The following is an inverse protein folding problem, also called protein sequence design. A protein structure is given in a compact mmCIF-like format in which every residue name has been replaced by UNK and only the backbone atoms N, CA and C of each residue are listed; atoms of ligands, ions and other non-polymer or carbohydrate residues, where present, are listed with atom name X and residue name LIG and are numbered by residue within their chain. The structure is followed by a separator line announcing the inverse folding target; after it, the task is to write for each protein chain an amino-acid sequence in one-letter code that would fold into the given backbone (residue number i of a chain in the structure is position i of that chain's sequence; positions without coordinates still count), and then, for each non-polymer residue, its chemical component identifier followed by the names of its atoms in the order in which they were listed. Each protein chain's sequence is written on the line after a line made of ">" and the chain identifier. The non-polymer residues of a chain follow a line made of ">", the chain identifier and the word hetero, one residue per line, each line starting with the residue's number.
data_IF_711852644412
#
_entry.id   IF_711852644412
#
_cell.length_a   1.000
_cell.length_b   1.000
_cell.length_c   1.000
_cell.angle_alpha   90.00
_cell.angle_beta   90.00
_cell.angle_gamma   90.00
#
_symmetry.space_group_name_H-M   'P 1'
#
loop_
_entity.id
_entity.type
_entity.pdbx_description
1 polymer ?
#
# COMPACT_ATOMS: atom_id res chain seq x y z
N UNK A 1 44.07 -18.29 3.65
CA UNK A 1 42.86 -19.50 4.30
C UNK A 1 42.17 -18.83 4.98
N UNK A 2 40.93 -18.79 4.43
CA UNK A 2 39.77 -18.63 5.66
C UNK A 2 38.83 -17.95 4.87
N UNK A 3 37.79 -18.54 4.21
CA UNK A 3 36.70 -18.54 3.42
C UNK A 3 35.62 -17.47 3.80
N UNK A 4 35.78 -16.87 2.97
CA UNK A 4 34.06 -16.18 2.82
C UNK A 4 33.09 -16.58 2.78
N UNK A 5 31.61 -16.17 3.91
CA UNK A 5 30.73 -16.77 4.03
C UNK A 5 29.42 -16.00 3.05
N UNK A 6 29.64 -16.04 2.18
CA UNK A 6 28.31 -15.71 1.08
C UNK A 6 27.04 -16.20 1.87
N UNK A 7 26.28 -15.09 2.13
CA UNK A 7 24.39 -14.68 2.31
C UNK A 7 24.10 -15.45 0.94
N UNK A 8 23.14 -16.77 1.24
CA UNK A 8 21.80 -16.59 -0.09
C UNK A 8 21.06 -16.54 0.69
N UNK A 9 20.22 -15.25 -0.17
CA UNK A 9 19.04 -14.96 -0.10
C UNK A 9 18.39 -15.71 -0.59
N UNK A 10 17.74 -16.58 0.28
CA UNK A 10 17.02 -18.36 -0.02
C UNK A 10 15.13 -17.38 -0.03
N UNK A 11 15.42 -17.20 -1.91
CA UNK A 11 13.43 -17.16 -1.84
C UNK A 11 12.71 -18.38 -1.67
N UNK A 12 12.08 -18.28 0.05
CA UNK A 12 11.38 -19.35 0.07
C UNK A 12 9.55 -19.36 -0.29
N UNK A 13 9.84 -20.12 -1.56
CA UNK A 13 8.66 -20.59 -2.31
C UNK A 13 8.01 -21.71 -1.39
N UNK A 14 6.82 -21.48 -0.63
CA UNK A 14 6.29 -22.65 0.18
C UNK A 14 5.42 -22.97 -0.90
N UNK A 15 5.79 -24.54 -1.20
CA UNK A 15 4.70 -24.61 -2.00
C UNK A 15 3.93 -26.09 -1.15
N UNK A 16 2.66 -25.40 -0.61
CA UNK A 16 0.93 -25.53 0.09
C UNK A 16 0.97 -27.30 -0.39
N UNK A 17 1.44 -28.26 -0.08
CA UNK A 17 0.54 -29.69 -0.56
C UNK A 17 -0.46 -29.60 0.66
N UNK A 18 -1.45 -30.03 -0.19
CA UNK A 18 -3.28 -29.76 0.64
C UNK A 18 -2.95 -30.85 2.08
N UNK A 19 -3.56 -30.75 2.94
CA UNK A 19 -4.10 -31.85 3.95
C UNK A 19 -5.68 -31.08 4.30
N UNK A 20 -6.48 -32.64 4.78
CA UNK A 20 -7.55 -32.36 4.34
C UNK A 20 -8.73 -31.36 5.43
N UNK A 21 -9.64 -30.83 4.93
CA UNK A 21 -11.00 -30.38 5.51
C UNK A 21 -10.66 -29.20 6.62
N UNK A 22 -9.78 -28.36 6.80
CA UNK A 22 -9.95 -27.02 7.48
C UNK A 22 -9.56 -25.72 6.52
N UNK A 23 -10.21 -25.09 6.27
CA UNK A 23 -9.37 -23.85 5.43
C UNK A 23 -9.66 -22.72 6.82
N UNK A 24 -8.19 -22.81 7.14
CA UNK A 24 -7.68 -22.21 7.80
C UNK A 24 -7.27 -20.58 7.44
N UNK A 25 -8.21 -19.89 7.11
CA UNK A 25 -7.91 -18.00 6.87
C UNK A 25 -6.82 -17.80 7.77
N UNK A 26 -5.36 -17.71 7.24
CA UNK A 26 -4.30 -17.30 8.00
C UNK A 26 -4.09 -15.13 7.21
N UNK A 27 -5.18 -14.50 8.17
CA UNK A 27 -4.71 -13.09 8.02
C UNK A 27 -3.76 -12.33 8.61
N UNK A 28 -3.47 -11.84 7.72
CA UNK A 28 -1.38 -11.00 7.98
C UNK A 28 -2.05 -9.72 9.02
N UNK A 29 -1.64 -9.54 9.34
CA UNK A 29 -1.35 -8.55 9.85
C UNK A 29 -0.54 -7.83 10.55
N UNK A 30 0.21 -6.60 8.99
CA UNK A 30 1.23 -6.04 9.58
C UNK A 30 0.74 -4.71 10.64
N UNK A 31 1.80 -4.52 11.38
CA UNK A 31 1.40 -2.94 12.26
C UNK A 31 0.83 -2.06 12.19
N UNK A 32 1.00 -1.88 10.54
CA UNK A 32 0.52 -0.57 9.79
C UNK A 32 -0.60 -0.01 9.83
N UNK A 33 -1.66 -1.08 10.33
CA UNK A 33 -3.01 -0.95 10.51
C UNK A 33 -3.23 0.08 12.14
N UNK A 34 -2.03 0.47 13.29
CA UNK A 34 -2.18 1.71 14.27
C UNK A 34 -1.63 2.82 14.12
N UNK A 35 -1.04 3.33 12.77
CA UNK A 35 -0.88 4.60 12.24
C UNK A 35 -1.71 5.65 12.98
N UNK A 36 -0.73 6.21 13.78
CA UNK A 36 -0.79 7.67 14.42
C UNK A 36 -0.71 8.77 13.35
N UNK A 37 -1.06 10.21 13.67
CA UNK A 37 -0.80 11.63 12.78
C UNK A 37 0.34 12.01 14.18
N UNK A 38 1.14 12.02 13.81
CA UNK A 38 2.48 12.42 14.19
C UNK A 38 3.16 14.19 14.37
N UNK A 39 3.45 14.50 12.91
CA UNK A 39 3.55 15.93 12.67
C UNK A 39 3.13 16.44 11.30
N UNK A 40 3.65 17.75 11.43
CA UNK A 40 3.23 17.97 9.44
C UNK A 40 4.67 19.00 9.58
N UNK A 41 6.05 18.48 8.46
CA UNK A 41 6.54 19.44 8.58
C UNK A 41 7.04 19.89 7.01
N UNK A 42 6.77 21.05 7.27
CA UNK A 42 6.73 22.25 6.15
C UNK A 42 8.62 22.69 5.86
N UNK A 43 9.35 22.28 6.53
CA UNK A 43 11.25 22.47 5.99
C UNK A 43 12.12 21.17 6.82
N UNK A 44 12.99 20.99 5.84
CA UNK A 44 13.83 19.79 5.96
C UNK A 44 14.28 19.64 7.42
N UNK A 45 14.74 20.62 8.38
CA UNK A 45 15.36 20.72 9.41
C UNK A 45 14.36 20.61 10.70
N UNK A 46 13.14 20.56 10.27
CA UNK A 46 11.97 19.63 11.02
C UNK A 46 11.61 18.30 11.08
N UNK A 47 12.10 17.17 10.00
CA UNK A 47 12.06 15.91 9.78
C UNK A 47 12.32 14.96 11.02
N UNK A 48 11.42 14.19 11.32
CA UNK A 48 11.82 13.71 12.64
C UNK A 48 13.36 12.99 12.70
N UNK A 49 13.80 12.95 13.58
CA UNK A 49 15.55 12.84 14.50
C UNK A 49 15.24 11.26 14.53
N UNK A 50 14.36 10.50 15.40
CA UNK A 50 14.58 9.56 15.45
C UNK A 50 13.91 8.62 14.38
N UNK A 51 13.14 8.76 12.96
CA UNK A 51 12.89 8.24 12.24
C UNK A 51 14.76 7.18 11.84
N UNK A 52 13.95 5.74 11.64
CA UNK A 52 14.92 4.46 11.33
C UNK A 52 14.63 4.10 9.37
N UNK A 53 12.90 4.27 9.63
CA UNK A 53 12.47 3.56 8.29
C UNK A 53 11.39 4.87 7.60
N UNK A 54 11.07 5.12 6.67
CA UNK A 54 10.20 5.65 6.23
C UNK A 54 9.36 5.32 4.80
N UNK A 55 8.59 5.12 4.52
CA UNK A 55 7.64 4.90 3.07
C UNK A 55 6.84 6.44 2.86
N UNK A 56 7.02 6.52 1.54
CA UNK A 56 6.35 7.70 1.41
C UNK A 56 5.38 7.81 0.44
N UNK A 57 4.09 8.48 -0.05
CA UNK A 57 2.90 8.26 -0.22
C UNK A 57 2.79 9.03 -1.16
N UNK A 58 2.98 9.14 -2.80
CA UNK A 58 3.02 9.91 -3.68
C UNK A 58 1.59 9.60 -4.73
N UNK A 59 0.80 11.02 -5.54
CA UNK A 59 -0.09 10.79 -5.81
C UNK A 59 -0.58 11.82 -6.62
N UNK A 60 -1.24 11.79 -7.73
CA UNK A 60 -2.21 12.92 -7.79
C UNK A 60 -3.29 13.64 -7.29
N UNK A 61 -3.59 14.60 -7.43
CA UNK A 61 -4.53 15.09 -6.75
C UNK A 61 -5.92 14.40 -7.16
N UNK A 62 -6.38 13.94 -6.30
CA UNK A 62 -7.94 12.98 -6.55
C UNK A 62 -7.71 11.12 -6.80
N UNK A 63 -6.09 11.32 -6.81
CA UNK A 63 -6.24 9.84 -7.20
C UNK A 63 -6.29 8.84 -6.23
N UNK A 64 -6.81 9.29 -4.99
CA UNK A 64 -7.25 8.49 -3.88
C UNK A 64 -5.75 7.92 -2.77
N UNK A 65 -5.05 8.67 -2.61
CA UNK A 65 -4.01 9.07 -1.99
C UNK A 65 -4.42 8.69 -0.32
N UNK A 66 -4.62 9.69 0.17
CA UNK A 66 -5.65 9.64 1.78
C UNK A 66 -6.17 8.44 1.82
N UNK A 67 -7.40 8.24 0.83
CA UNK A 67 -8.23 6.97 1.07
C UNK A 67 -7.24 5.75 1.01
N UNK A 68 -6.76 5.45 0.36
CA UNK A 68 -5.50 4.57 0.63
C UNK A 68 -4.62 4.23 1.69
N UNK A 69 -4.07 5.77 1.92
CA UNK A 69 -3.29 5.46 3.34
C UNK A 69 -4.40 5.38 4.73
N UNK A 70 -5.61 5.78 4.49
CA UNK A 70 -6.50 5.64 5.61
C UNK A 70 -6.79 3.87 5.75
N UNK A 71 -7.13 3.53 4.65
CA UNK A 71 -7.14 1.91 3.78
C UNK A 71 -6.41 1.05 5.21
N UNK A 72 -4.91 1.22 4.22
CA UNK A 72 -3.86 0.66 5.22
C UNK A 72 -3.66 0.69 6.75
N UNK A 73 -4.16 2.20 7.03
CA UNK A 73 -3.91 1.85 8.62
C UNK A 73 -5.44 2.04 9.29
N UNK A 74 -6.02 1.40 8.80
CA UNK A 74 -7.09 0.80 9.42
C UNK A 74 -7.97 1.74 10.12
N UNK A 75 -7.95 2.91 9.77
CA UNK A 75 -8.53 3.59 10.39
C UNK A 75 -9.61 4.99 9.11
N UNK A 76 -10.45 5.53 9.33
CA UNK A 76 -11.18 5.97 8.65
C UNK A 76 -10.87 7.70 8.34
N UNK A 77 -9.82 7.75 9.40
CA UNK A 77 -9.65 10.04 9.37
C UNK A 77 -8.47 10.22 9.39
N UNK A 78 -7.50 9.25 8.81
CA UNK A 78 -5.94 9.87 9.74
C UNK A 78 -5.48 10.47 8.28
N UNK A 79 -5.53 10.35 7.29
CA UNK A 79 -4.81 11.33 6.41
C UNK A 79 -6.41 11.62 5.95
N UNK A 80 -6.34 12.96 5.71
CA UNK A 80 -7.29 14.27 5.50
C UNK A 80 -7.37 14.39 4.34
N UNK A 81 -8.84 13.55 3.94
CA UNK A 81 -9.23 13.29 2.48
C UNK A 81 -10.55 14.52 2.21
N UNK A 82 -9.90 15.24 1.65
CA UNK A 82 -9.44 17.26 1.52
C UNK A 82 -10.68 17.02 -0.33
N UNK A 83 -11.69 17.27 -0.82
CA UNK A 83 -12.28 17.48 -1.80
C UNK A 83 -11.75 18.97 -2.88
N UNK A 84 -10.91 20.06 -1.65
CA UNK A 84 -10.68 20.72 -1.98
C UNK A 84 -8.53 20.66 -3.08
N UNK A 85 -8.46 20.59 -4.07
CA UNK A 85 -6.97 20.34 -3.89
C UNK A 85 -5.81 21.65 -3.45
N UNK A 86 -4.86 21.15 -3.52
CA UNK A 86 -3.95 21.47 -3.16
C UNK A 86 -3.84 22.25 -1.30
N UNK A 87 -4.60 21.35 -0.87
CA UNK A 87 -4.83 22.26 0.68
C UNK A 87 -3.12 21.04 1.42
N UNK A 88 -2.84 20.63 1.19
CA UNK A 88 -1.26 20.01 1.54
C UNK A 88 -0.44 20.43 1.10
N UNK A 89 0.27 21.76 1.44
CA UNK A 89 1.66 21.45 0.83
C UNK A 89 2.71 21.25 1.71
N UNK A 90 2.56 20.36 2.68
CA UNK A 90 3.75 19.94 3.46
C UNK A 90 3.73 18.29 3.87
N UNK A 91 4.77 17.69 4.29
CA UNK A 91 4.71 16.05 4.63
C UNK A 91 3.83 16.05 5.55
N UNK A 92 2.83 14.74 5.62
CA UNK A 92 2.68 14.24 7.05
C UNK A 92 3.31 13.06 7.09
N UNK A 93 3.22 13.47 8.93
CA UNK A 93 3.90 11.87 9.42
C UNK A 93 2.77 11.25 9.94
N UNK A 94 3.07 9.85 9.70
CA UNK A 94 2.08 9.01 10.73
C UNK A 94 2.73 7.97 11.25
N UNK A 95 3.15 7.87 12.41
CA UNK A 95 4.00 6.70 13.37
C UNK A 95 3.03 5.89 13.09
N UNK A 96 4.32 4.00 12.87
CA UNK A 96 3.61 2.97 13.00
C UNK A 96 4.29 2.01 14.01
N UNK A 97 5.66 2.16 14.03
CA UNK A 97 5.99 2.08 15.32
C UNK A 97 7.55 3.15 15.36
N UNK A 98 8.25 2.33 16.33
CA UNK A 98 9.48 3.32 17.16
C UNK A 98 10.30 3.46 15.66
N UNK A 99 10.14 4.58 15.57
CA UNK A 99 11.06 5.63 14.33
C UNK A 99 10.52 5.09 12.90
N UNK A 100 9.37 4.34 12.89
CA UNK A 100 9.10 3.99 11.66
C UNK A 100 8.02 4.49 10.86
N UNK A 101 7.69 5.23 9.88
CA UNK A 101 6.61 6.38 9.47
C UNK A 101 5.85 5.95 8.29
N UNK A 102 4.65 6.03 7.74
CA UNK A 102 4.28 6.40 6.41
C UNK A 102 4.20 8.08 6.86
N UNK A 103 4.97 8.50 5.28
CA UNK A 103 4.88 9.82 5.05
C UNK A 103 3.76 10.48 3.93
N UNK A 104 2.67 10.87 3.61
CA UNK A 104 2.36 11.64 2.74
C UNK A 104 2.28 12.78 2.54
N UNK A 105 3.01 12.72 1.05
CA UNK A 105 3.43 13.67 0.11
C UNK A 105 2.07 14.90 -0.20
N UNK A 106 2.16 16.05 -0.77
CA UNK A 106 1.39 16.91 -1.29
C UNK A 106 1.05 16.43 -2.64
N UNK A 107 0.12 16.23 -2.37
CA UNK A 107 -0.70 15.53 -4.27
C UNK A 107 -0.18 16.95 -5.18
N UNK A 108 0.44 16.29 -6.10
CA UNK A 108 0.51 16.86 -7.53
C UNK A 108 -0.36 16.99 -8.99
N UNK A 109 -0.13 17.89 -9.53
CA UNK A 109 -0.72 18.40 -10.55
C UNK A 109 -2.02 18.98 -9.91
N UNK A 110 -2.34 19.61 -8.92
CA UNK A 110 -3.20 20.54 -8.74
C UNK A 110 -2.93 21.78 -8.49
N UNK A 111 -2.31 23.16 -9.04
CA UNK A 111 -1.81 24.05 -8.56
C UNK A 111 -2.59 25.18 -9.67
N UNK A 112 -2.79 26.56 -9.13
CA UNK A 112 -3.54 27.67 -9.38
C UNK A 112 -2.40 28.40 -10.04
N UNK A 113 -1.31 28.21 -9.48
CA UNK A 113 0.27 28.53 -9.76
C UNK A 113 1.44 27.70 -9.58
N UNK A 114 1.86 27.62 -11.23
CA UNK A 114 2.89 26.95 -11.84
C UNK A 114 4.26 27.06 -11.01
N UNK A 115 4.34 27.90 -10.82
CA UNK A 115 5.57 28.77 -9.70
C UNK A 115 5.37 28.07 -8.53
N UNK A 116 4.53 28.38 -7.59
CA UNK A 116 4.19 27.91 -6.41
C UNK A 116 4.51 26.23 -5.77
N UNK A 117 4.49 25.57 -7.23
CA UNK A 117 4.48 23.95 -7.36
C UNK A 117 5.68 23.56 -7.41
N UNK A 118 6.35 24.71 -8.32
CA UNK A 118 8.07 24.46 -8.61
C UNK A 118 9.00 25.14 -7.03
N UNK A 119 8.27 25.87 -6.48
CA UNK A 119 9.45 26.09 -5.72
C UNK A 119 9.02 24.93 -4.10
N UNK A 120 8.03 24.38 -4.13
CA UNK A 120 7.64 23.63 -2.81
C UNK A 120 8.41 22.32 -3.47
N UNK A 121 8.60 21.59 -4.69
CA UNK A 121 8.98 20.76 -5.13
C UNK A 121 10.98 20.61 -4.99
N UNK A 122 11.34 21.70 -5.25
CA UNK A 122 12.37 22.61 -5.17
C UNK A 122 13.05 22.82 -3.78
N UNK A 123 12.24 23.11 -2.94
CA UNK A 123 12.59 23.18 -1.90
C UNK A 123 12.41 22.61 -0.57
N UNK A 124 11.35 21.18 -0.78
CA UNK A 124 10.95 20.66 0.08
C UNK A 124 10.69 18.74 0.16
N UNK A 125 10.11 18.40 -1.23
CA UNK A 125 9.56 16.98 -1.29
C UNK A 125 11.09 17.01 -2.19
N UNK A 126 11.55 17.18 -3.28
CA UNK A 126 12.78 17.04 -4.00
C UNK A 126 13.81 16.47 -2.84
N UNK A 127 14.49 17.88 -2.28
CA UNK A 127 15.58 17.31 -1.45
C UNK A 127 15.00 15.99 -0.22
N UNK A 128 13.73 15.96 0.39
CA UNK A 128 13.39 15.00 1.12
C UNK A 128 13.57 13.51 -0.03
N UNK A 129 12.76 13.53 -0.71
CA UNK A 129 12.74 12.40 -1.78
C UNK A 129 14.20 11.86 -2.49
N UNK A 130 15.17 13.05 -2.71
CA UNK A 130 16.78 12.20 -3.09
C UNK A 130 17.71 11.94 -2.16
N UNK A 131 17.35 12.56 -0.78
CA UNK A 131 18.67 12.82 0.01
C UNK A 131 17.93 12.15 1.22
N UNK A 132 17.16 12.07 1.89
CA UNK A 132 16.66 11.20 2.95
C UNK A 132 16.71 9.93 2.89
N UNK A 133 17.94 9.69 3.63
CA UNK A 133 18.76 8.31 3.78
C UNK A 133 17.62 7.16 4.41
N UNK A 134 16.64 7.34 5.51
CA UNK A 134 15.85 6.53 6.15
C UNK A 134 14.48 6.42 5.05
N UNK A 135 14.02 6.94 3.75
CA UNK A 135 13.03 6.70 3.31
C UNK A 135 13.56 5.48 2.48
N UNK A 136 12.68 4.05 2.77
CA UNK A 136 13.05 2.90 2.08
C UNK A 136 12.42 2.89 0.51
N UNK A 137 11.11 3.32 0.49
CA UNK A 137 11.30 3.33 -0.82
C UNK A 137 9.46 4.29 -1.11
N UNK A 138 9.20 4.32 -2.35
CA UNK A 138 8.37 5.27 -2.82
C UNK A 138 7.05 4.77 -3.39
N UNK A 139 5.58 4.64 -2.57
CA UNK A 139 4.36 3.95 -3.09
C UNK A 139 4.06 5.38 -3.76
N UNK A 140 3.28 5.05 -5.18
CA UNK A 140 2.53 6.14 -6.08
C UNK A 140 1.29 5.27 -6.43
N UNK A 141 0.28 6.36 -6.34
CA UNK A 141 -0.83 6.10 -6.24
C UNK A 141 -1.73 6.85 -7.38
N UNK A 142 -2.16 5.55 -8.32
CA UNK A 142 -2.93 6.33 -9.74
C UNK A 142 -4.65 5.80 -10.08
N UNK A 143 -5.17 6.48 -10.17
CA UNK A 143 -6.22 6.79 -10.38
C UNK A 143 -6.17 5.18 -11.80
N UNK A 144 -6.81 4.15 -11.59
CA UNK A 144 -6.67 3.22 -12.58
C UNK A 144 -7.43 3.21 -13.88
N UNK A 145 -8.25 4.25 -14.12
CA UNK A 145 -8.84 5.05 -15.30
C UNK A 145 -7.80 5.91 -16.28
N UNK A 146 -6.42 6.33 -15.28
CA UNK A 146 -5.99 7.40 -16.47
C UNK A 146 -4.52 7.15 -15.35
N UNK A 147 -3.93 6.12 -15.07
CA UNK A 147 -2.70 5.66 -14.83
C UNK A 147 -1.52 6.35 -15.97
N UNK A 148 0.01 6.20 -15.62
CA UNK A 148 0.95 6.65 -16.28
C UNK A 148 0.85 8.29 -16.80
N UNK A 149 -0.01 8.82 -16.00
CA UNK A 149 0.24 10.44 -16.74
C UNK A 149 1.21 11.31 -17.02
N UNK A 150 1.65 11.92 -17.42
CA UNK A 150 2.80 12.97 -17.69
C UNK A 150 3.69 13.32 -16.41
N UNK A 151 2.50 13.92 -15.37
CA UNK A 151 3.10 14.13 -14.04
C UNK A 151 3.46 12.89 -12.95
N UNK A 152 2.53 11.65 -13.25
CA UNK A 152 3.07 10.64 -13.11
C UNK A 152 4.60 9.82 -12.95
N UNK A 153 5.01 9.81 -14.92
CA UNK A 153 6.05 9.51 -15.14
C UNK A 153 7.12 10.24 -15.09
N UNK A 154 6.92 11.65 -14.51
CA UNK A 154 7.73 13.05 -14.33
C UNK A 154 8.37 12.74 -12.51
N UNK A 155 7.51 12.03 -11.80
CA UNK A 155 7.61 11.88 -10.71
C UNK A 155 8.58 10.57 -10.08
N UNK A 156 8.32 9.77 -11.54
CA UNK A 156 9.17 8.43 -11.56
C UNK A 156 10.46 8.45 -11.56
N UNK A 157 10.43 9.12 -13.23
CA UNK A 157 11.78 9.67 -13.42
C UNK A 157 12.75 10.52 -12.66
N UNK A 158 11.95 11.11 -11.71
CA UNK A 158 12.80 11.79 -10.82
C UNK A 158 13.63 10.91 -9.71
N UNK A 159 12.51 10.19 -8.97
CA UNK A 159 12.81 9.42 -8.02
C UNK A 159 14.00 7.92 -8.45
N UNK A 160 13.99 7.79 -9.80
CA UNK A 160 14.58 6.52 -10.40
C UNK A 160 16.26 6.82 -9.77
N UNK A 161 16.63 7.74 -9.93
CA UNK A 161 17.83 7.52 -9.85
C UNK A 161 18.43 7.33 -8.13
N UNK A 162 17.71 7.24 -7.42
CA UNK A 162 18.07 7.35 -6.21
C UNK A 162 18.20 5.25 -5.81
N UNK A 163 17.66 4.73 -6.52
CA UNK A 163 18.30 3.16 -6.90
C UNK A 163 17.19 2.66 -5.63
N UNK A 164 15.93 3.75 -5.24
CA UNK A 164 15.07 2.76 -3.85
C UNK A 164 13.51 2.26 -5.10
N UNK A 165 12.94 1.27 -4.06
CA UNK A 165 12.21 0.13 -4.50
C UNK A 165 10.98 1.66 -4.72
N UNK A 166 9.80 1.06 -5.99
CA UNK A 166 8.89 1.93 -6.32
C UNK A 166 7.92 0.99 -6.59
N UNK A 167 6.29 1.40 -5.58
CA UNK A 167 5.42 0.42 -5.82
C UNK A 167 4.37 1.32 -5.87
N UNK A 168 3.71 1.29 -7.60
CA UNK A 168 2.84 1.46 -8.16
C UNK A 168 1.29 0.82 -7.09
N UNK A 169 0.52 1.75 -7.05
CA UNK A 169 -0.94 1.29 -6.74
C UNK A 169 -2.08 1.82 -7.34
N UNK A 170 -2.75 0.97 -8.34
CA UNK A 170 -4.11 1.50 -9.39
C UNK A 170 -5.32 1.20 -8.81
N UNK A 171 -5.25 2.49 -7.63
CA UNK A 171 -6.35 2.89 -6.95
C UNK A 171 -8.13 2.96 -8.17
N UNK A 172 -8.67 2.96 -7.09
CA UNK A 172 -10.15 3.00 -7.45
C UNK A 172 -10.41 1.50 -8.45
N UNK A 173 -9.82 0.36 -8.23
CA UNK A 173 -10.04 -0.44 -9.22
C UNK A 173 -11.86 -1.05 -9.22
N UNK A 174 -12.49 -0.87 -8.10
CA UNK A 174 -13.26 -0.62 -8.16
C UNK A 174 -14.52 0.29 -9.32
N UNK A 175 -14.06 1.12 -9.99
CA UNK A 175 -14.50 1.75 -10.88
C UNK A 175 -14.22 1.30 -12.36
N UNK A 176 -13.56 0.01 -12.48
CA UNK A 176 -13.73 -0.60 -14.27
C UNK A 176 -14.07 -2.23 -13.71
N UNK A 177 -14.92 -2.54 -15.12
CA UNK A 177 -14.82 -4.24 -15.13
C UNK A 177 -13.66 -4.74 -14.83
N UNK A 178 -13.95 -6.38 -14.45
CA UNK A 178 -12.60 -7.43 -14.16
C UNK A 178 -11.49 -7.31 -15.40
N UNK A 179 -12.30 -7.48 -16.43
CA UNK A 179 -11.81 -7.39 -17.72
C UNK A 179 -10.66 -5.87 -18.13
N UNK A 180 -11.13 -4.97 -18.18
CA UNK A 180 -10.30 -3.60 -17.95
C UNK A 180 -9.83 -3.27 -16.96
N UNK A 181 -9.91 -3.54 -15.36
CA UNK A 181 -8.89 -4.07 -14.37
C UNK A 181 -7.70 -4.70 -15.00
N UNK A 182 -7.55 -6.27 -15.20
CA UNK A 182 -6.36 -6.78 -16.18
C UNK A 182 -5.90 -6.14 -17.46
N UNK A 183 -6.22 -5.75 -18.38
CA UNK A 183 -6.17 -4.81 -19.02
C UNK A 183 -5.21 -3.39 -19.02
N UNK A 184 -5.86 -3.11 -17.87
CA UNK A 184 -4.91 -1.56 -17.32
C UNK A 184 -3.69 -2.17 -16.52
N UNK A 185 -3.89 -2.78 -15.60
CA UNK A 185 -2.56 -4.51 -14.94
C UNK A 185 -1.78 -4.21 -15.97
N UNK A 186 -1.93 -5.35 -16.93
CA UNK A 186 -1.26 -5.48 -18.10
C UNK A 186 -0.16 -4.56 -18.49
N UNK A 187 -0.39 -3.26 -18.89
CA UNK A 187 -0.44 -1.67 -19.47
C UNK A 187 0.78 -1.81 -18.91
N UNK A 188 0.20 -1.20 -17.51
CA UNK A 188 1.28 -1.12 -16.56
C UNK A 188 2.38 -1.73 -16.39
N UNK A 189 2.12 -2.70 -16.34
CA UNK A 189 3.11 -3.62 -15.99
C UNK A 189 4.24 -3.96 -17.03
N UNK A 190 3.54 -3.93 -18.58
CA UNK A 190 4.60 -3.75 -19.15
C UNK A 190 5.09 -2.16 -19.62
N UNK A 191 4.96 -1.44 -19.23
CA UNK A 191 5.44 -0.34 -18.82
C UNK A 191 6.70 -0.28 -18.21
N UNK A 192 6.31 -0.74 -17.11
CA UNK A 192 7.05 -0.78 -15.90
C UNK A 192 8.62 -1.59 -16.04
N UNK A 193 8.10 -2.65 -16.87
CA UNK A 193 9.16 -4.06 -17.02
C UNK A 193 10.48 -3.35 -18.05
N UNK A 194 9.84 -1.92 -18.83
CA UNK A 194 10.96 -1.37 -19.34
C UNK A 194 12.19 -0.62 -18.64
N UNK A 195 11.41 -0.43 -17.60
CA UNK A 195 12.48 0.69 -16.67
C UNK A 195 13.59 0.15 -15.95
N UNK A 196 14.52 -0.94 -16.26
CA UNK A 196 15.96 -1.40 -16.10
C UNK A 196 15.38 -2.49 -14.75
N UNK A 197 15.88 -2.47 -13.66
CA UNK A 197 16.11 -3.67 -12.71
C UNK A 197 14.47 -3.64 -11.79
N UNK A 198 14.18 -4.56 -12.20
CA UNK A 198 12.35 -5.03 -12.18
C UNK A 198 12.23 -5.21 -10.49
N UNK A 199 13.47 -5.84 -9.71
CA UNK A 199 13.18 -5.51 -8.13
C UNK A 199 12.68 -4.78 -7.91
N UNK A 200 13.14 -3.41 -8.41
CA UNK A 200 13.12 -2.24 -7.65
C UNK A 200 11.17 -1.80 -7.93
N UNK A 201 10.57 -2.67 -8.74
CA UNK A 201 9.34 -2.13 -9.09
C UNK A 201 8.54 -3.00 -9.09
N UNK A 202 7.11 -2.85 -8.45
CA UNK A 202 6.26 -3.53 -8.02
C UNK A 202 4.63 -2.52 -8.40
N UNK A 203 3.75 -3.44 -9.06
CA UNK A 203 2.19 -2.48 -9.61
C UNK A 203 1.10 -3.32 -9.38
N UNK A 204 0.58 -3.54 -8.21
CA UNK A 204 -1.08 -3.66 -7.69
C UNK A 204 -2.21 -2.93 -8.03
N UNK A 205 -3.67 -3.97 -8.15
CA UNK A 205 -4.67 -3.62 -8.48
C UNK A 205 -4.59 -2.65 -6.55
N UNK A 206 -5.96 -1.83 -6.58
CA UNK A 206 -6.28 -1.02 -5.07
C UNK A 206 -7.40 -0.73 -5.26
N UNK A 207 -8.11 -0.96 -4.43
CA UNK A 207 -9.69 -0.52 -3.82
C UNK A 207 -9.87 0.00 -2.81
N UNK A 208 -9.82 0.98 -1.79
CA UNK A 208 -10.10 1.29 -1.08
C UNK A 208 -11.77 1.11 -0.27
N UNK A 209 -12.29 1.21 -1.21
CA UNK A 209 -14.27 0.75 -1.04
C UNK A 209 -13.95 -0.94 -0.87
N UNK A 210 -13.65 -1.33 -1.67
CA UNK A 210 -13.93 -3.00 -1.62
C UNK A 210 -12.45 -4.06 -1.20
N UNK A 211 -11.51 -2.95 -0.56
CA UNK A 211 -10.48 -3.69 0.19
C UNK A 211 -9.76 -4.53 -0.82
N UNK A 212 -9.74 -4.47 -1.87
CA UNK A 212 -8.83 -4.89 -2.91
C UNK A 212 -7.67 -4.66 -2.83
N UNK A 213 -6.36 -5.85 -2.87
CA UNK A 213 -4.84 -5.51 -2.74
C UNK A 213 -4.65 -4.67 -1.71
N UNK A 214 -5.11 -4.89 -0.28
CA UNK A 214 -4.72 -4.15 0.88
C UNK A 214 -3.76 -5.24 1.50
N UNK A 215 -3.88 -6.58 1.55
CA UNK A 215 -2.76 -7.38 2.02
C UNK A 215 -1.60 -7.54 1.52
N UNK A 216 -1.76 -7.25 0.00
CA UNK A 216 -0.41 -7.14 -0.94
C UNK A 216 0.51 -6.01 -0.67
N UNK A 217 -0.14 -5.04 -0.46
CA UNK A 217 0.16 -3.66 -0.36
C UNK A 217 1.04 -3.77 1.46
N UNK A 218 0.07 -4.28 2.41
CA UNK A 218 1.03 -4.27 3.78
C UNK A 218 2.08 -5.02 3.83
N UNK A 219 2.06 -6.31 2.61
CA UNK A 219 2.97 -7.13 2.60
C UNK A 219 4.28 -6.41 2.28
N UNK A 220 4.33 -5.82 1.44
CA UNK A 220 5.36 -4.71 0.35
C UNK A 220 5.98 -3.66 1.62
N UNK A 221 5.11 -3.00 2.32
CA UNK A 221 5.22 -2.15 3.11
C UNK A 221 6.06 -2.60 4.66
N UNK A 222 5.58 -3.69 4.60
CA UNK A 222 5.99 -4.36 5.95
C UNK A 222 7.70 -5.02 5.51
N UNK A 223 7.91 -5.36 4.39
CA UNK A 223 9.05 -5.71 4.00
C UNK A 223 10.41 -4.34 3.80
N UNK A 224 9.59 -2.87 3.31
CA UNK A 224 10.36 -2.02 3.57
C UNK A 224 10.80 -1.61 4.99
N UNK A 225 9.83 -1.40 5.50
CA UNK A 225 9.32 -1.03 7.04
C UNK A 225 9.87 -1.87 8.42
N UNK A 226 10.92 -2.83 7.48
CA UNK A 226 11.16 -4.26 7.96
C UNK A 226 10.37 -4.04 9.57
N UNK A 227 8.76 -4.30 9.05
CA UNK A 227 7.69 -4.65 10.51
C UNK A 227 7.57 -5.85 10.19
N UNK A 228 7.62 -6.91 11.46
CA UNK A 228 7.18 -8.57 11.31
C UNK A 228 5.74 -8.45 11.39
N UNK A 229 5.70 -9.39 10.02
CA UNK A 229 4.04 -9.38 10.21
C UNK A 229 3.12 -10.86 11.27
N UNK A 230 2.16 -10.43 11.54
CA UNK A 230 1.78 -11.24 12.80
C UNK A 230 0.85 -11.81 11.89
N UNK A 231 0.73 -13.11 12.14
CA UNK A 231 -0.59 -14.17 11.93
C UNK A 231 -1.76 -14.10 13.12
N UNK A 232 -2.97 -14.57 12.49
CA UNK A 232 -4.07 -14.35 13.41
C UNK A 232 -4.74 -15.48 12.70
N UNK A 233 -4.62 -16.57 13.36
CA UNK A 233 -5.83 -17.12 13.39
C UNK A 233 -7.18 -16.97 13.39
N UNK A 234 -7.71 -16.94 12.41
CA UNK A 234 -9.37 -16.60 12.19
C UNK A 234 -9.79 -17.93 12.60
N UNK A 235 -10.48 -18.39 13.22
CA UNK A 235 -11.40 -20.14 13.83
C UNK A 235 -12.72 -19.14 12.88
N UNK A 236 -13.16 -19.73 11.44
CA UNK A 236 -14.67 -19.72 11.46
C UNK A 236 -16.00 -20.14 11.97
N UNK A 237 -16.27 -19.90 12.14
CA UNK A 237 -18.03 -20.54 13.64
C UNK A 237 -17.93 -21.68 12.41
N UNK A 238 -18.03 -22.57 12.73
CA UNK A 238 -18.55 -23.93 12.65
C UNK A 238 -19.77 -23.73 12.26
N UNK A 239 -20.67 -24.05 10.82
CA UNK A 239 -21.83 -23.85 10.81
C UNK A 239 -22.58 -24.87 11.57
N UNK A 240 -23.45 -25.08 12.77
CA UNK A 240 -24.08 -26.07 13.56
C UNK A 240 -24.95 -26.20 11.93
N UNK A 241 -24.99 -27.33 11.89
CA UNK A 241 -25.88 -28.21 10.58
C UNK A 241 -27.59 -27.91 11.74
N UNK A 242 -28.83 -27.49 11.36
CA UNK A 242 -29.86 -27.75 11.49
C UNK A 242 -30.01 -28.50 12.35
N UNK A 243 -30.75 -28.40 13.21
CA UNK A 243 -30.81 -29.97 13.67
C UNK A 243 -32.22 -30.72 13.09
N UNK A 244 -31.94 -31.99 12.56
CA UNK A 244 -32.90 -32.75 11.94
C UNK A 244 -34.24 -33.07 12.64
N UNK A 245 -35.13 -32.34 11.66
CA UNK A 245 -36.57 -32.57 11.76
C UNK A 245 -37.03 -33.53 12.06
N UNK A 246 -37.15 -34.45 12.87
CA UNK A 246 -37.55 -35.76 12.84
C UNK A 246 -39.14 -35.80 12.03
N UNK A 247 -38.94 -36.72 11.11
CA UNK A 247 -40.80 -37.19 10.44
C UNK A 247 -41.77 -37.11 11.42
N UNK A 248 -42.85 -36.92 11.23
CA UNK A 248 -43.70 -37.62 12.14
C UNK A 248 -44.16 -39.02 11.78
N UNK A 249 -44.56 -39.43 12.91
CA UNK A 249 -44.80 -41.31 13.16
C UNK A 249 -45.79 -41.37 12.64
N UNK A 250 -45.90 -42.46 11.96
CA UNK A 250 -47.35 -43.08 11.26
C UNK A 250 -48.04 -43.39 13.00
N UNK A 251 -49.40 -43.15 12.63
CA UNK A 251 -50.30 -43.65 13.72
C UNK A 251 -50.79 -44.92 13.11
N UNK A 252 -50.85 -46.03 13.26
CA UNK A 252 -51.27 -47.27 13.02
C UNK A 252 -53.23 -47.11 13.69
N UNK A 253 -53.97 -47.25 12.42
CA UNK A 253 -54.93 -47.36 13.03
C UNK A 253 -55.33 -49.42 13.51
N UNK A 254 -55.81 -49.31 14.09
CA UNK A 254 -56.65 -50.83 14.28
C UNK A 254 -57.78 -50.51 15.78
N UNK A 255 -58.97 -50.95 14.53
CA UNK A 255 -60.21 -51.28 14.66
C UNK A 255 -61.19 -49.63 14.80
#
# INVERSE_FOLDING_TARGET
>A
MGALAGTEVTNLLFYISSPPSWRVFRVFYASVQQAVFLTTVANLRDLPQDSVREVAFAGRSNAGKSSAINTLAGRTRLAYVSKTPGRTQHLNYFTLADGKYFVDLPGYGYAKAPGAIRSQWEGLIGPYLSQRDQLAGLVVIMDIRRPMTDLDLRLIDWFRPTGRPIHIMLSKADKLSRQDQTKALRSVKAEVATWGDASLYSVQLFSSLKKTGVEECEGVLAGWLEIEIKQREIKKPVNKTPPDKGGPGAKNALT
#
